data_IF_051243530496
#
_entry.id   IF_051243530496
#
_cell.length_a   1.000
_cell.length_b   1.000
_cell.length_c   1.000
_cell.angle_alpha   90.00
_cell.angle_beta   90.00
_cell.angle_gamma   90.00
#
_symmetry.space_group_name_H-M   'P 1'
#
loop_
_entity.id
_entity.type
_entity.pdbx_description
1 polymer ?
#
# COMPACT_ATOMS: atom_id res chain seq x y z
N UNK A 1 6.09 -19.40 -4.04
CA UNK A 1 5.37 -18.95 -2.16
C UNK A 1 5.59 -17.44 -2.69
N UNK A 2 4.59 -16.97 -2.42
CA UNK A 2 4.92 -15.37 -2.34
C UNK A 2 4.89 -15.16 -0.54
N UNK A 3 5.91 -14.00 -0.27
CA UNK A 3 6.10 -13.82 0.68
C UNK A 3 5.50 -11.80 1.05
N UNK A 4 5.11 -11.48 1.78
CA UNK A 4 4.85 -10.30 2.33
C UNK A 4 4.98 -9.23 3.50
N UNK A 5 5.90 -8.40 3.60
CA UNK A 5 6.31 -7.92 4.59
C UNK A 5 5.48 -6.09 4.88
N UNK A 6 5.05 -5.64 5.73
CA UNK A 6 3.90 -4.41 6.27
C UNK A 6 4.97 -3.74 7.32
N UNK A 7 5.94 -2.94 6.83
CA UNK A 7 6.58 -1.82 7.62
C UNK A 7 5.95 -0.46 7.11
N UNK A 8 7.19 0.73 7.29
CA UNK A 8 6.64 1.75 6.58
C UNK A 8 6.58 1.97 5.39
N UNK A 9 6.63 1.00 4.50
CA UNK A 9 6.44 0.77 3.18
C UNK A 9 6.26 -0.79 3.25
N UNK A 10 5.78 -1.38 2.25
CA UNK A 10 5.19 -2.85 1.99
C UNK A 10 5.67 -2.84 0.80
N UNK A 11 5.81 -4.33 1.05
CA UNK A 11 6.72 -5.47 -0.18
C UNK A 11 6.24 -6.84 -0.56
N UNK A 12 6.04 -7.54 -1.58
CA UNK A 12 5.98 -8.50 -1.94
C UNK A 12 6.87 -9.15 -2.69
N UNK A 13 7.66 -10.41 -2.43
CA UNK A 13 8.15 -11.13 -2.76
C UNK A 13 7.77 -12.26 -3.58
N UNK A 14 8.27 -12.78 -4.63
CA UNK A 14 8.31 -14.08 -5.36
C UNK A 14 9.75 -14.24 -6.21
N UNK A 15 9.86 -16.03 -5.46
CA UNK A 15 11.19 -16.35 -6.68
C UNK A 15 10.60 -16.61 -7.92
N UNK A 16 11.79 -16.34 -9.01
CA UNK A 16 11.77 -16.72 -10.15
C UNK A 16 12.53 -17.80 -11.00
N UNK A 17 12.65 -18.66 -11.62
CA UNK A 17 13.32 -19.14 -12.50
C UNK A 17 13.88 -19.03 -13.50
N UNK A 18 13.37 -18.09 -14.19
CA UNK A 18 14.41 -17.40 -15.42
C UNK A 18 14.33 -15.65 -14.97
N UNK A 19 14.71 -14.95 -15.51
CA UNK A 19 14.62 -13.11 -16.16
C UNK A 19 13.37 -12.81 -16.52
N UNK A 20 12.64 -12.42 -15.67
CA UNK A 20 11.12 -11.57 -16.22
C UNK A 20 11.58 -10.45 -15.67
N UNK A 21 10.64 -9.76 -16.47
CA UNK A 21 11.04 -7.98 -17.51
C UNK A 21 9.54 -7.77 -16.94
N UNK A 22 9.18 -6.56 -16.28
CA UNK A 22 7.94 -6.21 -16.26
C UNK A 22 7.85 -5.08 -17.35
N UNK A 23 7.09 -4.73 -18.79
CA UNK A 23 7.51 -3.48 -19.25
C UNK A 23 6.95 -2.45 -18.64
N UNK A 24 5.96 -2.62 -17.52
CA UNK A 24 5.73 -1.48 -17.01
C UNK A 24 6.33 -0.35 -15.76
N UNK A 25 7.37 -1.19 -15.41
CA UNK A 25 8.77 -0.83 -14.65
C UNK A 25 7.93 -1.35 -13.04
N UNK A 26 6.48 -1.59 -13.10
CA UNK A 26 6.03 -1.57 -11.53
C UNK A 26 6.53 -2.61 -10.45
N UNK A 27 6.83 -3.79 -11.50
CA UNK A 27 7.91 -4.78 -10.94
C UNK A 27 9.57 -4.52 -10.35
N UNK A 28 9.82 -4.73 -9.84
CA UNK A 28 11.48 -4.73 -9.88
C UNK A 28 11.95 -6.20 -10.17
N UNK A 29 12.89 -6.83 -10.73
CA UNK A 29 13.31 -8.27 -11.09
C UNK A 29 14.72 -8.01 -10.44
N UNK A 30 15.38 -8.69 -10.03
CA UNK A 30 16.66 -8.41 -9.73
C UNK A 30 17.61 -10.24 -9.32
N UNK A 31 18.42 -10.70 -9.76
CA UNK A 31 19.37 -11.74 -9.18
C UNK A 31 18.77 -12.10 -8.00
N UNK A 32 18.63 -13.28 -7.79
CA UNK A 32 18.83 -14.37 -6.53
C UNK A 32 20.41 -14.54 -6.63
N UNK A 33 20.58 -14.61 -4.56
CA UNK A 33 22.07 -14.74 -4.36
C UNK A 33 22.57 -16.38 -5.23
N UNK A 34 21.71 -17.43 -5.55
CA UNK A 34 22.55 -18.73 -6.05
C UNK A 34 21.67 -18.22 -7.63
N UNK A 35 23.06 -19.74 -8.47
CA UNK A 35 22.96 -19.32 -9.64
C UNK A 35 21.41 -19.89 -10.50
N UNK A 36 21.20 -18.87 -11.32
CA UNK A 36 19.87 -19.28 -12.57
C UNK A 36 18.50 -18.70 -11.34
N UNK A 37 18.88 -18.08 -10.40
CA UNK A 37 17.41 -17.79 -9.76
C UNK A 37 17.11 -16.28 -9.67
N UNK A 38 15.99 -15.99 -9.94
CA UNK A 38 15.90 -14.58 -9.70
C UNK A 38 14.78 -13.90 -8.64
N UNK A 39 14.58 -13.11 -8.21
CA UNK A 39 13.26 -12.14 -7.18
C UNK A 39 12.53 -11.55 -8.34
N UNK A 40 11.57 -11.69 -7.90
CA UNK A 40 10.00 -10.34 -8.24
C UNK A 40 10.41 -9.95 -6.65
N UNK A 41 9.97 -8.28 -6.87
CA UNK A 41 9.31 -7.47 -5.94
C UNK A 41 8.50 -6.50 -6.48
N UNK A 42 7.43 -6.32 -5.68
CA UNK A 42 6.23 -5.34 -5.55
C UNK A 42 6.15 -4.35 -4.55
N UNK A 43 6.29 -3.01 -4.52
CA UNK A 43 6.72 -2.07 -3.68
C UNK A 43 5.37 -1.26 -3.35
N UNK A 44 4.50 -0.86 -2.07
CA UNK A 44 3.52 -0.49 -2.29
C UNK A 44 4.67 0.61 -0.99
N UNK A 45 4.64 2.05 -1.60
CA UNK A 45 5.20 2.66 -0.93
C UNK A 45 5.22 3.45 0.62
N UNK A 46 3.81 3.79 0.47
CA UNK A 46 3.37 4.45 1.60
C UNK A 46 2.16 3.23 2.37
N UNK A 47 3.18 2.58 2.60
CA UNK A 47 1.94 1.58 3.68
C UNK A 47 1.75 1.86 5.34
N UNK A 48 2.32 1.38 6.14
CA UNK A 48 2.28 2.11 7.36
C UNK A 48 2.79 3.33 7.20
N UNK A 49 3.03 3.69 6.73
CA UNK A 49 3.78 5.62 6.85
C UNK A 49 2.36 6.44 6.57
N UNK A 50 1.83 5.63 5.33
CA UNK A 50 0.16 6.31 5.18
C UNK A 50 -0.99 6.26 6.89
N UNK A 51 -0.48 5.29 7.68
CA UNK A 51 -1.61 4.66 8.60
C UNK A 51 -0.92 5.91 9.66
N UNK A 52 0.42 5.73 9.83
CA UNK A 52 1.28 6.79 10.62
C UNK A 52 1.04 8.44 10.67
N UNK A 53 0.74 8.95 9.11
CA UNK A 53 0.35 10.06 8.40
C UNK A 53 -0.73 10.52 9.26
N UNK A 54 -2.15 9.21 8.96
CA UNK A 54 -3.45 9.77 9.34
C UNK A 54 -3.74 10.09 10.32
N UNK A 55 -3.17 9.18 11.53
CA UNK A 55 -2.76 9.41 13.43
C UNK A 55 -2.63 10.93 13.33
N UNK A 56 -0.91 11.17 13.08
CA UNK A 56 -0.90 12.42 12.71
C UNK A 56 -2.05 14.01 12.29
N UNK A 57 -2.40 13.48 11.51
CA UNK A 57 -3.71 14.71 10.47
C UNK A 57 -4.89 14.02 11.79
N UNK A 58 -4.96 13.54 12.46
CA UNK A 58 -6.36 13.02 13.50
C UNK A 58 -5.53 13.77 14.95
N UNK A 59 -4.35 14.43 14.79
CA UNK A 59 -3.96 15.45 15.72
C UNK A 59 -3.01 14.27 16.83
N UNK A 60 -2.91 13.89 16.43
CA UNK A 60 -1.54 12.48 17.15
C UNK A 60 -1.74 12.08 18.24
N UNK A 61 -2.82 12.23 18.58
CA UNK A 61 -3.23 11.39 19.59
C UNK A 61 -3.81 9.99 19.89
N UNK A 62 -3.79 9.15 18.71
CA UNK A 62 -4.04 7.70 18.51
C UNK A 62 -3.09 7.09 18.25
N UNK A 63 -2.99 6.29 19.30
CA UNK A 63 -1.97 4.70 19.25
C UNK A 63 -2.45 4.14 17.84
N UNK A 64 -1.41 3.10 17.97
CA UNK A 64 -1.66 2.42 16.26
C UNK A 64 -2.69 1.68 16.80
N UNK A 65 -2.98 1.11 18.22
CA UNK A 65 -4.63 -0.17 18.28
C UNK A 65 -5.64 0.61 18.31
N UNK A 66 -5.40 2.09 18.57
CA UNK A 66 -6.63 2.79 18.39
C UNK A 66 -6.75 3.10 17.56
N UNK A 67 -5.99 3.48 16.41
CA UNK A 67 -6.38 3.63 14.79
C UNK A 67 -7.30 1.83 14.04
N UNK A 68 -6.12 0.73 14.50
CA UNK A 68 -6.98 -0.13 14.09
C UNK A 68 -8.42 -0.58 15.14
N UNK A 69 -9.20 0.13 16.61
CA UNK A 69 -10.25 -0.19 16.70
C UNK A 69 -11.17 0.75 16.27
N UNK A 70 -10.59 1.76 15.71
CA UNK A 70 -11.40 2.85 15.01
C UNK A 70 -12.08 2.57 13.49
N UNK A 71 -10.86 1.88 12.82
CA UNK A 71 -10.98 1.38 11.49
C UNK A 71 -11.61 0.21 11.33
N UNK A 72 -11.90 -0.71 12.54
CA UNK A 72 -12.50 -2.13 13.20
C UNK A 72 -14.18 -1.49 13.42
N UNK A 73 -14.36 -0.35 13.68
CA UNK A 73 -16.02 0.44 13.78
C UNK A 73 -16.46 0.61 12.71
N UNK A 74 -15.92 0.64 11.66
CA UNK A 74 -16.39 1.18 9.92
C UNK A 74 -16.87 -0.35 9.11
N UNK A 75 -17.85 -0.17 8.74
CA UNK A 75 -17.78 -1.40 8.06
C UNK A 75 -17.11 -1.77 6.78
N UNK A 76 -17.41 -3.11 5.99
CA UNK A 76 -16.21 -3.33 4.69
C UNK A 76 -16.34 -2.80 3.49
N UNK A 77 -15.34 -2.01 3.40
CA UNK A 77 -15.40 -1.12 1.82
C UNK A 77 -15.58 0.55 2.71
N UNK A 78 -15.89 0.88 3.98
CA UNK A 78 -15.31 2.67 3.95
C UNK A 78 -16.57 3.18 3.83
N UNK A 79 -17.97 2.53 3.54
CA UNK A 79 -18.89 3.12 2.97
C UNK A 79 -19.13 3.61 1.52
N UNK A 80 -18.19 2.90 0.95
CA UNK A 80 -17.65 3.36 -0.66
C UNK A 80 -16.83 4.57 -0.95
N UNK A 81 -16.00 5.10 0.38
CA UNK A 81 -14.77 5.61 0.30
C UNK A 81 -13.51 4.86 0.31
N UNK A 82 -13.01 5.61 -1.02
CA UNK A 82 -11.71 4.83 -1.16
C UNK A 82 -10.41 6.11 -1.04
N UNK A 83 -9.31 5.27 -0.82
CA UNK A 83 -8.05 5.84 -0.45
C UNK A 83 -6.51 5.85 -1.10
N UNK A 84 -6.19 7.01 -2.09
CA UNK A 84 -5.14 6.53 -2.84
C UNK A 84 -3.68 6.75 -1.87
N UNK A 85 -2.93 6.22 -1.44
CA UNK A 85 -2.11 5.99 -0.33
C UNK A 85 -0.85 6.22 -1.23
N UNK A 86 -0.26 7.66 -1.82
CA UNK A 86 0.81 8.10 -2.59
C UNK A 86 1.23 9.51 -1.52
N UNK A 87 0.73 9.93 -0.23
CA UNK A 87 0.83 10.66 1.04
C UNK A 87 2.50 11.18 0.90
N UNK A 88 3.44 9.63 0.81
CA UNK A 88 4.92 9.75 0.48
C UNK A 88 5.07 10.38 -0.60
N UNK A 89 5.79 11.17 -0.94
CA UNK A 89 6.96 11.38 -2.36
C UNK A 89 7.90 10.35 -2.24
N UNK A 90 7.13 8.79 -3.42
CA UNK A 90 8.16 8.19 -3.68
C UNK A 90 9.14 8.27 -4.22
N UNK A 91 10.26 8.60 -4.07
CA UNK A 91 11.70 8.47 -5.17
C UNK A 91 11.55 7.43 -5.86
N UNK A 92 11.37 7.40 -6.93
CA UNK A 92 11.47 6.69 -8.40
C UNK A 92 10.06 5.42 -8.20
N UNK A 93 8.54 5.87 -8.27
CA UNK A 93 7.98 5.30 -9.45
C UNK A 93 8.58 5.52 -10.86
N UNK A 94 8.36 3.92 -11.37
CA UNK A 94 9.03 4.10 -12.55
C UNK A 94 7.95 5.76 -14.02
N UNK A 95 6.66 5.45 -13.28
CA UNK A 95 5.92 5.79 -13.90
C UNK A 95 6.38 7.53 -14.04
N UNK A 96 6.97 8.19 -13.05
CA UNK A 96 7.58 9.53 -13.18
C UNK A 96 6.20 10.69 -12.93
N UNK A 97 5.32 9.85 -12.75
CA UNK A 97 3.96 10.84 -12.05
C UNK A 97 4.49 11.07 -10.90
N UNK A 98 3.81 12.06 -10.54
CA UNK A 98 4.60 12.18 -8.53
C UNK A 98 2.37 12.74 -8.16
N UNK A 99 2.63 11.44 -7.79
CA UNK A 99 1.14 10.57 -7.75
C UNK A 99 0.86 11.39 -6.89
N UNK A 100 -0.45 11.88 -6.18
CA UNK A 100 -0.55 12.68 -4.80
C UNK A 100 -1.88 11.96 -3.66
N UNK A 101 -1.81 11.45 -2.21
CA UNK A 101 -3.15 11.07 -1.76
C UNK A 101 -3.99 11.79 -2.08
N UNK A 102 -5.18 11.17 -1.70
CA UNK A 102 -6.18 11.46 -2.07
C UNK A 102 -7.25 10.40 -1.31
N UNK A 103 -8.60 11.01 -0.81
CA UNK A 103 -9.83 10.46 -0.78
C UNK A 103 -10.84 10.63 -1.80
N UNK A 104 -11.09 9.40 -2.60
CA UNK A 104 -12.35 9.90 -3.60
C UNK A 104 -13.63 8.88 -3.03
N UNK A 105 -15.07 9.35 -3.58
CA UNK A 105 -15.88 9.36 -3.04
C UNK A 105 -16.55 9.75 -1.85
N UNK A 106 -15.94 10.87 -0.64
CA UNK A 106 -16.27 11.45 0.19
C UNK A 106 -17.73 12.00 -0.10
N UNK A 107 -18.56 11.86 1.33
CA UNK A 107 -19.50 12.76 1.44
C UNK A 107 -19.89 12.66 3.01
N UNK A 108 -20.35 13.57 3.25
CA UNK A 108 -21.23 14.04 4.82
C UNK A 108 -21.36 13.11 5.94
N UNK A 109 -22.10 12.20 5.32
CA UNK A 109 -22.12 10.88 6.35
C UNK A 109 -20.73 10.45 6.83
N UNK A 110 -19.84 10.49 6.33
CA UNK A 110 -18.29 9.62 6.72
C UNK A 110 -18.33 10.15 7.46
N UNK A 111 -17.57 9.64 8.71
CA UNK A 111 -17.08 9.44 10.08
C UNK A 111 -15.28 8.98 9.85
N UNK A 112 -14.99 9.39 10.83
CA UNK A 112 -13.41 9.47 11.03
C UNK A 112 -12.77 7.31 11.42
N UNK A 113 -13.90 6.75 11.71
CA UNK A 113 -13.73 5.63 11.34
C UNK A 113 -13.52 4.95 9.70
N UNK A 114 -14.64 5.71 9.14
CA UNK A 114 -14.53 5.44 7.68
C UNK A 114 -13.12 6.03 7.25
N UNK A 115 -12.74 7.01 7.28
CA UNK A 115 -11.51 7.21 6.51
C UNK A 115 -10.50 6.63 7.18
N UNK A 116 -10.60 6.70 8.15
CA UNK A 116 -9.50 5.27 9.16
C UNK A 116 -9.41 4.28 8.35
N UNK A 117 -10.47 3.47 8.01
CA UNK A 117 -11.01 2.11 7.16
C UNK A 117 -10.59 1.99 6.19
N UNK A 118 -10.50 3.41 5.37
CA UNK A 118 -10.10 4.03 4.18
C UNK A 118 -8.55 3.90 3.73
N UNK A 119 -7.77 4.77 4.79
CA UNK A 119 -6.99 4.56 4.63
C UNK A 119 -5.91 3.04 4.60
N UNK A 120 -6.58 2.20 6.07
CA UNK A 120 -5.77 1.26 5.64
C UNK A 120 -6.42 0.12 4.42
N UNK A 121 -7.70 0.09 4.11
CA UNK A 121 -7.80 -0.87 2.83
C UNK A 121 -7.30 -0.07 1.69
N UNK A 122 -7.26 0.98 1.47
CA UNK A 122 -5.88 1.55 -0.02
C UNK A 122 -4.53 1.16 -0.16
N UNK A 123 -4.08 1.07 1.25
CA UNK A 123 -2.95 0.34 1.22
C UNK A 123 -2.92 -1.25 1.06
N UNK A 124 -4.17 -1.99 0.96
CA UNK A 124 -4.06 -3.35 1.26
C UNK A 124 -4.22 -3.37 -0.45
N UNK A 125 -5.09 -2.63 -1.12
CA UNK A 125 -5.81 -1.92 -2.62
C UNK A 125 -3.86 -2.16 -3.41
N UNK A 126 -3.09 -1.53 -3.09
CA UNK A 126 -2.08 -1.17 -3.56
C UNK A 126 -1.22 -2.19 -3.26
N UNK A 127 -1.08 -2.67 -2.15
CA UNK A 127 -0.46 -4.41 -2.27
C UNK A 127 -0.74 -5.29 -3.41
N UNK A 128 -2.48 -5.24 -3.22
CA UNK A 128 -3.08 -6.26 -4.56
C UNK A 128 -2.73 -6.24 -5.87
N UNK A 129 -2.95 -4.77 -6.11
CA UNK A 129 -2.36 -4.15 -7.69
C UNK A 129 -1.25 -4.99 -7.60
N UNK A 130 -0.18 -5.11 -6.85
CA UNK A 130 1.13 -5.42 -6.71
C UNK A 130 1.36 -6.82 -6.92
N UNK A 131 0.18 -8.01 -5.77
CA UNK A 131 -0.01 -9.23 -5.96
C UNK A 131 -0.27 -9.67 -6.89
N UNK A 132 -1.37 -8.87 -8.03
CA UNK A 132 -2.18 -9.61 -9.34
C UNK A 132 -1.36 -9.14 -10.31
N UNK A 133 0.06 -8.43 -10.52
CA UNK A 133 1.22 -8.40 -11.37
C UNK A 133 1.68 -9.49 -10.98
N UNK A 134 2.30 -10.00 -10.10
CA UNK A 134 3.31 -11.01 -9.75
C UNK A 134 2.84 -12.62 -9.75
N UNK A 135 1.19 -12.37 -10.39
CA UNK A 135 0.79 -13.77 -10.97
C UNK A 135 1.01 -14.27 -12.41
#
# INVERSE_FOLDING_TARGET
MISSSIRRDAVLFAPANHVIIDPTGRLDAGCHALPQRYRLRARAAAAGAALHWWGGILGGQFTRDDLYQLAASAPVGSNGLFFLPHCESASTTPDGAGGRGAFAGLRAHHTRADLTRAVMEGVIFSLRDGLDRLR
#
